data_IF_940414008080
#
_entry.id   IF_940414008080
#
_cell.length_a   1.000
_cell.length_b   1.000
_cell.length_c   1.000
_cell.angle_alpha   90.00
_cell.angle_beta   90.00
_cell.angle_gamma   90.00
#
_symmetry.space_group_name_H-M   'P 1'
#
loop_
_entity.id
_entity.type
_entity.pdbx_description
1 polymer ?
#
# COMPACT_ATOMS: atom_id res chain seq x y z
N UNK A 1 -7.82 3.66 -1.04
CA UNK A 1 -7.51 2.00 -0.10
C UNK A 1 -8.67 1.84 0.74
N UNK A 2 -9.89 2.49 1.09
CA UNK A 2 -10.96 1.64 1.35
C UNK A 2 -11.64 0.55 0.73
N UNK A 3 -11.85 0.99 -0.35
CA UNK A 3 -12.96 -0.06 -1.50
C UNK A 3 -11.93 -1.60 -1.28
N UNK A 4 -10.44 -1.62 -1.26
CA UNK A 4 -9.71 -2.66 -1.68
C UNK A 4 -10.13 -3.51 -0.13
N UNK A 5 -9.84 -2.43 0.82
CA UNK A 5 -10.00 -2.97 2.18
C UNK A 5 -11.27 -3.89 2.67
N UNK A 6 -12.80 -3.11 2.09
CA UNK A 6 -14.02 -3.48 2.33
C UNK A 6 -14.15 -4.70 1.41
N UNK A 7 -13.67 -4.53 0.10
CA UNK A 7 -13.50 -5.80 -0.25
C UNK A 7 -13.35 -7.00 -0.11
N UNK A 8 -12.23 -7.24 0.60
CA UNK A 8 -11.56 -7.88 1.58
C UNK A 8 -12.29 -7.85 3.06
N UNK A 9 -13.09 -7.65 3.24
CA UNK A 9 -14.08 -7.59 4.86
C UNK A 9 -13.39 -7.16 5.60
N UNK A 10 -12.36 -5.75 5.62
CA UNK A 10 -11.63 -5.35 6.57
C UNK A 10 -12.50 -3.97 7.11
N UNK A 11 -12.35 -3.46 8.23
CA UNK A 11 -12.83 -1.95 8.57
C UNK A 11 -12.30 -0.99 7.83
N UNK A 12 -12.40 0.04 7.01
CA UNK A 12 -12.26 1.21 6.81
C UNK A 12 -11.28 2.01 7.26
N UNK A 13 -10.18 2.09 6.50
CA UNK A 13 -9.45 3.67 7.42
C UNK A 13 -10.36 4.30 7.35
N UNK A 14 -10.10 5.38 8.98
CA UNK A 14 -10.47 6.65 9.65
C UNK A 14 -9.16 7.40 9.27
N UNK A 15 -9.79 8.73 9.57
CA UNK A 15 -8.35 9.63 9.85
C UNK A 15 -7.82 9.81 10.53
N UNK A 16 -6.42 9.61 10.97
CA UNK A 16 -5.77 9.69 12.56
C UNK A 16 -5.71 10.95 13.04
N UNK A 17 -5.69 10.99 14.35
CA UNK A 17 -6.05 12.41 15.04
C UNK A 17 -5.43 12.57 16.38
N UNK A 18 -4.64 11.15 16.68
CA UNK A 18 -3.65 11.16 17.65
C UNK A 18 -2.42 11.55 17.31
N UNK A 19 -1.34 12.40 18.10
CA UNK A 19 -0.32 12.70 17.31
C UNK A 19 0.54 11.86 17.30
N UNK A 20 0.59 10.74 17.87
CA UNK A 20 1.79 10.08 17.48
C UNK A 20 1.33 8.76 16.09
N UNK A 21 0.39 8.98 15.64
CA UNK A 21 -0.60 8.42 14.25
C UNK A 21 -0.21 9.48 13.51
N UNK A 22 -0.54 10.43 13.07
CA UNK A 22 -0.31 11.61 12.37
C UNK A 22 1.15 12.16 11.76
N UNK A 23 1.68 12.09 10.60
CA UNK A 23 2.06 12.05 10.02
C UNK A 23 2.66 13.69 9.89
N UNK A 24 3.70 14.69 10.44
CA UNK A 24 3.87 15.81 10.35
C UNK A 24 4.23 16.35 8.90
N UNK A 25 3.55 17.52 8.43
CA UNK A 25 3.37 18.27 7.08
C UNK A 25 5.09 18.30 6.79
N UNK A 26 5.72 18.60 5.60
CA UNK A 26 6.84 18.36 4.68
C UNK A 26 7.64 19.32 5.16
N UNK A 27 6.64 20.74 4.72
CA UNK A 27 7.06 21.91 5.05
C UNK A 27 7.05 22.66 6.50
N UNK A 28 6.47 22.10 7.67
CA UNK A 28 6.26 22.83 8.95
C UNK A 28 7.10 22.10 9.77
N UNK A 29 8.57 22.12 10.10
CA UNK A 29 9.64 22.37 11.23
C UNK A 29 8.93 22.69 12.17
N UNK A 30 7.66 23.59 12.60
CA UNK A 30 7.06 23.82 13.46
C UNK A 30 5.87 23.69 13.71
N UNK A 31 5.21 22.58 13.71
CA UNK A 31 3.70 22.26 14.51
C UNK A 31 4.03 21.78 15.90
N UNK A 32 3.31 22.74 16.92
CA UNK A 32 3.98 22.77 18.49
C UNK A 32 2.74 21.27 18.41
N UNK A 33 2.08 21.06 18.17
CA UNK A 33 1.46 19.69 18.44
C UNK A 33 1.88 18.32 18.09
N UNK A 34 2.86 18.30 17.20
CA UNK A 34 4.16 16.81 16.83
C UNK A 34 5.05 17.09 17.38
N UNK A 35 5.49 15.65 18.46
CA UNK A 35 6.37 15.10 19.08
C UNK A 35 7.94 14.39 18.52
N UNK A 36 7.67 14.91 16.66
CA UNK A 36 8.34 14.67 15.60
C UNK A 36 9.42 15.66 14.72
N UNK A 37 10.44 15.67 14.93
CA UNK A 37 10.94 16.52 14.31
C UNK A 37 10.96 16.38 12.80
N UNK A 38 10.00 16.86 12.08
CA UNK A 38 9.66 16.58 10.55
C UNK A 38 10.77 17.16 10.17
N UNK A 39 11.43 18.24 9.47
CA UNK A 39 12.64 17.88 9.21
C UNK A 39 13.69 17.20 9.03
N UNK A 40 13.99 16.34 10.13
CA UNK A 40 14.67 14.87 10.74
C UNK A 40 14.16 13.95 9.88
N UNK A 41 12.49 13.85 10.53
CA UNK A 41 11.72 12.39 10.15
C UNK A 41 12.29 12.32 8.55
N UNK A 42 11.97 13.76 7.59
CA UNK A 42 11.68 13.46 6.23
C UNK A 42 13.27 13.06 5.42
N UNK A 43 14.00 14.00 5.76
CA UNK A 43 15.28 14.62 5.06
C UNK A 43 16.27 13.18 5.42
N UNK A 44 16.07 13.13 6.59
CA UNK A 44 16.91 11.81 7.45
C UNK A 44 17.06 10.92 7.44
N UNK A 45 15.63 10.41 7.17
CA UNK A 45 15.18 9.12 7.63
C UNK A 45 14.41 8.71 6.61
N UNK A 46 13.40 9.04 5.95
CA UNK A 46 12.50 9.09 5.01
C UNK A 46 12.47 8.88 3.72
N UNK A 47 13.76 10.07 3.44
CA UNK A 47 13.84 10.69 2.49
C UNK A 47 15.12 9.93 1.61
N UNK A 48 16.15 9.35 2.41
CA UNK A 48 17.31 8.62 2.20
C UNK A 48 16.62 7.14 1.71
N UNK A 49 15.39 6.91 2.37
CA UNK A 49 15.37 5.04 2.04
C UNK A 49 14.61 5.76 0.86
N UNK A 50 13.25 6.44 0.77
CA UNK A 50 13.05 6.57 -1.16
C UNK A 50 13.57 6.92 -2.14
N UNK A 51 14.92 7.53 -1.69
CA UNK A 51 16.30 8.02 -2.65
C UNK A 51 17.60 6.89 -2.68
N UNK A 52 16.93 5.61 -2.15
CA UNK A 52 17.98 4.47 -2.28
C UNK A 52 19.60 5.02 -2.12
N UNK A 53 19.61 6.15 -1.12
CA UNK A 53 20.83 6.53 -1.06
C UNK A 53 21.70 6.06 0.55
N UNK A 54 20.57 5.34 1.36
CA UNK A 54 21.26 4.98 2.74
C UNK A 54 20.39 4.53 3.75
N UNK A 55 20.78 3.81 4.46
CA UNK A 55 19.75 3.40 5.59
C UNK A 55 18.98 4.76 6.85
N UNK A 56 18.01 4.68 6.53
CA UNK A 56 17.22 5.60 7.37
C UNK A 56 17.97 5.50 8.84
N UNK A 57 18.34 7.28 9.36
CA UNK A 57 18.69 6.92 10.69
C UNK A 57 17.65 6.56 11.38
N UNK A 58 17.76 6.12 12.38
CA UNK A 58 16.59 5.85 14.08
C UNK A 58 16.58 7.03 14.85
N UNK A 59 15.00 7.43 14.87
CA UNK A 59 15.14 8.35 15.35
C UNK A 59 13.62 8.91 15.71
N UNK A 60 13.33 9.65 14.76
CA UNK A 60 11.99 10.57 14.55
C UNK A 60 10.68 9.28 14.27
N UNK A 61 11.11 8.32 13.35
CA UNK A 61 10.20 7.68 13.09
C UNK A 61 9.95 6.49 13.46
N UNK A 62 10.40 6.48 14.80
CA UNK A 62 9.97 5.59 16.01
C UNK A 62 8.84 6.06 16.49
N UNK A 63 8.58 7.54 16.68
CA UNK A 63 8.24 7.99 17.99
C UNK A 63 6.97 7.94 17.25
N UNK A 64 6.89 7.87 16.31
CA UNK A 64 5.38 7.41 15.49
C UNK A 64 4.61 6.10 15.36
N UNK A 65 3.60 5.84 15.95
CA UNK A 65 3.17 4.40 16.30
C UNK A 65 2.70 4.07 14.83
N UNK A 66 2.71 2.78 14.41
CA UNK A 66 1.76 1.80 13.07
C UNK A 66 3.08 1.39 12.66
N UNK A 67 2.19 1.41 10.98
CA UNK A 67 2.78 0.65 9.90
C UNK A 67 2.89 1.53 8.52
N UNK A 68 4.33 2.07 8.47
CA UNK A 68 4.65 2.69 6.87
C UNK A 68 4.30 1.82 5.78
N UNK A 69 3.32 2.80 4.79
CA UNK A 69 3.53 2.12 2.85
C UNK A 69 4.00 3.10 2.37
N UNK A 70 5.56 3.02 1.81
CA UNK A 70 5.63 3.77 1.06
C UNK A 70 5.41 3.59 -0.47
N UNK A 71 5.36 4.75 -1.15
CA UNK A 71 5.13 4.88 -2.83
C UNK A 71 6.46 5.54 -3.27
N UNK A 72 7.30 4.94 -3.75
CA UNK A 72 8.14 6.12 -4.57
C UNK A 72 7.67 6.33 -6.10
N UNK A 73 7.19 7.76 -6.32
CA UNK A 73 6.56 7.93 -7.91
C UNK A 73 7.96 7.74 -8.85
N UNK A 74 7.67 6.60 -9.62
CA UNK A 74 8.56 6.47 -10.68
C UNK A 74 8.19 6.76 -12.17
N UNK A 75 6.82 6.75 -12.33
CA UNK A 75 5.87 7.11 -13.50
C UNK A 75 5.50 7.68 -14.01
N UNK A 76 5.63 9.11 -12.82
CA UNK A 76 5.23 10.93 -12.71
C UNK A 76 4.08 10.60 -12.32
N UNK A 77 3.26 9.50 -11.98
CA UNK A 77 1.96 9.39 -11.17
C UNK A 77 1.59 9.93 -9.95
N UNK A 78 1.59 10.81 -9.81
CA UNK A 78 1.78 11.93 -8.40
C UNK A 78 0.34 11.62 -7.70
N UNK A 79 -0.74 10.28 -8.02
CA UNK A 79 -1.72 10.09 -7.70
C UNK A 79 -2.17 8.76 -6.57
N UNK A 80 -3.18 8.66 -5.67
CA UNK A 80 -3.37 8.14 -4.50
C UNK A 80 -3.66 6.60 -5.24
N UNK A 81 -3.91 6.21 -6.51
CA UNK A 81 -4.23 5.31 -7.11
C UNK A 81 -3.46 4.46 -7.39
N UNK A 82 -2.21 5.31 -8.02
CA UNK A 82 -1.31 4.32 -8.28
C UNK A 82 -0.33 4.18 -6.98
N UNK A 83 -0.71 4.99 -5.71
CA UNK A 83 0.45 4.12 -4.86
C UNK A 83 -0.24 3.08 -4.16
N UNK A 84 -1.94 3.21 -4.35
CA UNK A 84 -2.73 2.06 -3.65
C UNK A 84 -2.32 0.73 -4.48
N UNK A 85 -2.40 0.83 -6.07
CA UNK A 85 -1.64 -0.53 -7.02
C UNK A 85 -0.59 -0.30 -6.70
N UNK A 86 0.47 0.32 -6.22
CA UNK A 86 2.25 -0.46 -6.31
C UNK A 86 2.04 -1.42 -4.89
N UNK A 87 2.00 -0.73 -3.80
CA UNK A 87 1.37 -1.37 -2.21
C UNK A 87 0.97 -2.48 -2.55
N UNK A 88 -0.64 -2.35 -3.17
CA UNK A 88 -1.41 -4.10 -3.75
C UNK A 88 -0.88 -4.98 -4.38
N UNK A 89 0.49 -4.56 -5.50
CA UNK A 89 1.32 -5.32 -5.85
C UNK A 89 2.55 -6.23 -5.20
N UNK A 90 2.38 -5.55 -3.85
CA UNK A 90 3.21 -6.49 -2.37
C UNK A 90 2.17 -7.72 -2.41
N UNK A 91 1.40 -7.87 -2.48
CA UNK A 91 0.62 -9.35 -2.56
C UNK A 91 1.44 -10.96 -3.10
N UNK A 92 2.71 -9.94 -4.69
CA UNK A 92 3.17 -11.13 -5.41
C UNK A 92 4.41 -11.64 -4.69
N UNK A 93 4.36 -11.08 -3.96
CA UNK A 93 6.16 -11.10 -3.09
C UNK A 93 5.89 -12.09 -2.15
N UNK A 94 4.61 -12.45 -1.51
CA UNK A 94 4.21 -13.47 -0.88
C UNK A 94 3.92 -15.22 -1.48
N UNK A 95 4.07 -14.59 -2.76
CA UNK A 95 4.13 -15.94 -3.53
C UNK A 95 2.53 -16.85 -3.25
N UNK A 96 1.43 -15.72 -3.14
CA UNK A 96 0.06 -16.72 -2.63
C UNK A 96 -0.32 -16.89 -1.45
N UNK A 97 1.10 -17.38 -0.34
CA UNK A 97 1.00 -18.07 0.77
C UNK A 97 0.93 -17.07 1.87
N UNK A 98 0.27 -17.06 3.06
CA UNK A 98 0.10 -16.55 3.87
C UNK A 98 1.39 -15.73 4.30
N UNK A 99 1.57 -14.54 4.61
CA UNK A 99 2.62 -13.57 5.11
C UNK A 99 3.37 -14.05 6.57
N UNK A 100 4.75 -14.64 6.35
CA UNK A 100 5.09 -15.77 7.56
C UNK A 100 5.40 -14.40 9.00
N UNK A 101 5.81 -15.24 9.53
CA UNK A 101 5.70 -14.11 11.15
C UNK A 101 6.88 -13.53 10.95
N UNK A 102 7.01 -12.09 11.04
CA UNK A 102 7.43 -11.13 11.00
C UNK A 102 8.68 -10.98 12.13
N UNK A 103 9.38 -10.85 11.90
CA UNK A 103 10.56 -10.18 13.05
C UNK A 103 11.03 -9.15 13.36
N UNK A 104 11.55 -8.66 11.88
CA UNK A 104 12.13 -7.14 11.91
C UNK A 104 12.11 -7.01 10.33
N UNK A 105 12.51 -5.77 10.27
CA UNK A 105 12.50 -5.20 8.81
C UNK A 105 13.58 -5.80 7.91
N UNK A 106 12.94 -6.46 7.00
CA UNK A 106 14.15 -7.16 5.83
C UNK A 106 14.25 -8.17 6.67
N UNK A 107 13.69 -8.76 7.48
CA UNK A 107 13.87 -9.95 8.35
C UNK A 107 11.95 -10.88 9.32
N UNK A 108 11.53 -11.96 7.80
CA UNK A 108 12.21 -12.70 6.63
C UNK A 108 12.87 -11.74 5.76
N UNK A 109 13.09 -11.91 4.64
CA UNK A 109 13.87 -10.92 3.62
C UNK A 109 13.00 -10.84 2.94
N UNK A 110 11.32 -11.62 2.66
CA UNK A 110 10.30 -11.21 2.25
C UNK A 110 9.78 -9.58 2.58
N UNK A 111 9.85 -9.16 3.92
CA UNK A 111 9.69 -7.68 4.42
C UNK A 111 10.50 -6.86 3.93
N UNK A 112 10.62 -7.02 2.32
CA UNK A 112 10.85 -5.58 1.73
C UNK A 112 9.99 -4.10 1.73
N UNK A 113 10.09 -3.46 1.70
CA UNK A 113 9.19 -1.99 1.66
C UNK A 113 7.61 -1.98 1.01
N UNK A 114 7.82 -2.51 -0.36
CA UNK A 114 6.83 -2.57 -0.43
C UNK A 114 5.64 -3.92 -0.20
N UNK A 115 6.43 -5.14 0.34
CA UNK A 115 5.69 -6.08 1.13
C UNK A 115 4.98 -5.36 2.16
N UNK A 116 5.86 -4.62 3.00
CA UNK A 116 5.27 -3.73 4.29
C UNK A 116 4.36 -2.98 4.48
N UNK A 117 4.31 -2.09 2.72
CA UNK A 117 3.77 -1.25 2.67
C UNK A 117 1.83 -1.86 2.16
N UNK A 118 2.00 -3.40 1.42
CA UNK A 118 1.13 -4.37 1.15
C UNK A 118 0.64 -4.55 2.88
N UNK A 119 0.93 -5.19 3.44
CA UNK A 119 0.70 -5.53 5.06
C UNK A 119 -0.04 -4.03 5.96
N UNK A 120 0.44 -3.11 5.35
CA UNK A 120 -0.07 -1.89 6.15
C UNK A 120 -1.28 -1.14 5.15
N UNK A 121 -1.85 -1.92 3.65
CA UNK A 121 -2.95 -1.58 3.11
C UNK A 121 -3.95 -1.91 3.52
N UNK A 122 -3.78 -4.22 3.96
CA UNK A 122 -4.51 -4.28 4.48
C UNK A 122 -4.44 -4.95 6.07
N UNK A 123 -3.85 -3.65 6.67
CA UNK A 123 -3.64 -3.95 8.20
C UNK A 123 -5.39 -4.49 8.65
N UNK A 124 -5.08 -5.45 9.84
CA UNK A 124 -6.31 -6.22 10.21
C UNK A 124 -6.78 -5.70 11.35
N UNK A 125 -5.93 -4.35 12.08
CA UNK A 125 -5.77 -4.27 13.38
C UNK A 125 -7.71 -3.46 13.17
N UNK A 126 -8.18 -3.77 14.37
CA UNK A 126 -9.56 -2.77 14.48
C UNK A 126 -9.29 -1.15 14.91
N UNK A 127 -10.65 -0.41 14.51
CA UNK A 127 -10.60 0.72 14.33
C UNK A 127 -9.60 1.20 13.40
N UNK A 128 -9.06 1.58 12.38
CA UNK A 128 -7.94 1.43 11.70
C UNK A 128 -7.91 2.42 11.53
N UNK A 129 -6.84 3.52 11.48
CA UNK A 129 -6.94 4.93 10.92
C UNK A 129 -5.55 5.07 10.34
N UNK A 130 -5.84 6.19 9.64
CA UNK A 130 -4.07 5.99 8.53
C UNK A 130 -4.14 7.99 8.30
N UNK A 131 -2.79 8.44 8.58
CA UNK A 131 -2.13 9.42 7.61
C UNK A 131 -1.39 9.04 6.41
N UNK A 132 -2.10 10.51 5.44
CA UNK A 132 -1.13 10.16 4.84
C UNK A 132 -0.21 11.53 4.11
N UNK A 133 1.00 11.88 3.64
CA UNK A 133 1.58 12.84 3.36
C UNK A 133 2.24 12.48 1.32
N UNK A 134 2.50 13.94 0.86
CA UNK A 134 3.32 13.81 -0.40
C UNK A 134 4.10 14.51 -0.04
N UNK A 135 5.39 13.58 -0.17
CA UNK A 135 6.75 14.18 -0.15
C UNK A 135 7.41 14.59 -1.34
N UNK A 136 8.46 15.47 -1.56
CA UNK A 136 9.23 15.71 -2.42
C UNK A 136 10.77 15.58 -2.24
N UNK A 137 11.22 14.48 -2.54
CA UNK A 137 12.88 14.16 -1.89
C UNK A 137 14.16 13.98 -2.77
N UNK A 138 14.36 14.83 -2.36
CA UNK A 138 15.93 16.18 -2.81
C UNK A 138 16.98 14.63 -3.40
N UNK A 139 17.36 14.39 -4.71
CA UNK A 139 18.43 13.86 -4.49
C UNK A 139 19.80 13.36 -3.64
N UNK A 140 20.09 12.11 -4.04
CA UNK A 140 21.35 12.25 -2.65
C UNK A 140 22.25 13.42 -2.81
N UNK A 141 22.81 14.12 -1.65
CA UNK A 141 24.01 15.30 -1.69
C UNK A 141 25.16 14.54 -2.55
N UNK A 142 25.29 14.86 -3.78
CA UNK A 142 26.30 14.39 -4.27
C UNK A 142 27.69 14.74 -3.54
N UNK A 143 28.54 13.82 -2.70
CA UNK A 143 30.23 14.23 -2.32
C UNK A 143 30.95 15.32 -3.30
N UNK A 144 31.60 16.36 -2.15
CA UNK A 144 32.32 17.13 -3.34
C UNK A 144 32.92 16.48 -4.46
N UNK A 145 33.00 16.47 -5.85
CA UNK A 145 33.24 15.93 -6.81
C UNK A 145 34.78 15.50 -6.66
N UNK A 146 35.28 15.16 -6.40
CA UNK A 146 37.18 14.23 -6.81
C UNK A 146 36.80 14.40 -8.20
N UNK A 147 37.69 14.81 -8.95
CA UNK A 147 37.87 15.07 -10.52
C UNK A 147 38.17 13.85 -11.13
N UNK A 148 37.26 13.50 -12.01
CA UNK A 148 37.54 12.60 -13.10
C UNK A 148 36.49 11.39 -13.47
N UNK A 149 35.06 11.41 -12.93
CA UNK A 149 34.14 10.49 -13.35
C UNK A 149 32.89 11.02 -14.18
N UNK A 150 32.72 10.70 -15.26
CA UNK A 150 31.55 10.98 -16.12
C UNK A 150 30.75 9.74 -15.43
N UNK A 151 29.27 10.40 -14.77
CA UNK A 151 28.74 9.62 -14.21
C UNK A 151 27.09 10.01 -14.48
N UNK A 152 26.70 9.39 -15.85
CA UNK A 152 25.44 9.54 -16.17
C UNK A 152 24.24 9.10 -14.96
N UNK A 153 23.78 9.66 -14.56
CA UNK A 153 22.76 9.23 -13.16
C UNK A 153 21.51 10.43 -12.93
N UNK A 154 20.30 10.38 -13.15
CA UNK A 154 19.83 11.43 -12.86
C UNK A 154 19.72 11.95 -11.60
N UNK A 155 19.87 13.38 -11.24
CA UNK A 155 20.19 14.40 -10.23
C UNK A 155 18.36 14.82 -10.19
N UNK A 156 17.84 13.95 -9.99
CA UNK A 156 16.10 14.56 -10.13
C UNK A 156 15.62 14.07 -8.93
N UNK A 157 15.04 15.25 -8.24
CA UNK A 157 13.94 14.97 -7.06
C UNK A 157 12.92 13.76 -7.58
N UNK A 158 12.69 12.66 -6.24
CA UNK A 158 11.95 11.73 -6.29
C UNK A 158 10.84 12.09 -5.55
N UNK A 159 9.55 11.83 -6.05
CA UNK A 159 8.17 12.27 -5.21
C UNK A 159 8.01 10.91 -4.63
N UNK A 160 7.14 11.26 -3.61
CA UNK A 160 6.61 10.00 -2.61
C UNK A 160 5.22 9.80 -2.09
N UNK A 161 4.33 9.19 -2.20
CA UNK A 161 2.96 8.95 -0.93
C UNK A 161 3.67 8.11 -0.05
N UNK A 162 3.87 8.39 1.16
CA UNK A 162 3.94 7.97 2.81
C UNK A 162 2.37 8.00 3.20
N UNK A 163 2.20 6.79 3.90
CA UNK A 163 0.99 6.69 4.38
C UNK A 163 1.53 5.98 5.41
N UNK A 164 0.52 6.35 7.07
CA UNK A 164 0.98 5.98 8.40
C UNK A 164 -0.38 4.85 8.34
N UNK A 165 -0.33 3.75 8.94
CA UNK A 165 -1.42 3.29 9.41
C UNK A 165 -1.38 1.97 10.69
N UNK A 166 -2.56 2.67 11.06
CA UNK A 166 -2.46 2.44 12.92
C UNK A 166 -3.70 1.61 13.36
N UNK A 167 -3.90 0.73 14.29
CA UNK A 167 -2.62 0.35 14.99
C UNK A 167 -1.40 -0.51 13.97
N UNK A 168 -0.26 -0.95 14.52
CA UNK A 168 0.68 -1.56 14.10
C UNK A 168 0.11 -2.94 13.22
N UNK A 169 0.10 -2.87 12.17
CA UNK A 169 -0.24 -4.07 11.57
C UNK A 169 0.92 -5.35 11.61
N UNK A 170 2.23 -4.81 11.77
CA UNK A 170 3.48 -5.71 11.65
C UNK A 170 4.30 -5.26 13.07
N UNK A 171 3.85 -6.82 13.94
CA UNK A 171 4.38 -6.75 15.61
C UNK A 171 5.78 -8.21 15.00
N UNK A 172 6.67 -7.91 16.07
CA UNK A 172 7.98 -8.78 16.11
C UNK A 172 7.26 -9.78 16.88
N UNK A 173 7.72 -11.23 16.04
CA UNK A 173 6.97 -12.44 16.48
C UNK A 173 5.57 -13.13 16.00
N UNK A 174 5.25 -12.36 15.57
CA UNK A 174 3.60 -12.08 14.99
C UNK A 174 3.47 -12.52 13.36
N UNK A 175 2.92 -12.95 12.74
CA UNK A 175 2.05 -13.02 11.62
C UNK A 175 1.47 -11.78 11.32
N UNK A 176 1.06 -11.24 10.53
CA UNK A 176 0.36 -10.11 9.95
C UNK A 176 -0.86 -9.96 9.92
N UNK A 177 -1.15 -11.21 9.34
CA UNK A 177 -2.48 -11.76 9.06
C UNK A 177 -2.90 -13.37 9.64
N UNK A 178 -4.09 -13.41 9.63
CA UNK A 178 -5.22 -14.65 10.58
C UNK A 178 -4.77 -15.29 9.15
N UNK A 179 -5.62 -16.79 8.91
CA UNK A 179 -5.89 -17.65 7.88
C UNK A 179 -7.13 -17.26 7.15
N UNK A 180 -8.15 -16.92 8.04
CA UNK A 180 -8.97 -16.60 7.40
C UNK A 180 -9.56 -14.93 6.79
N UNK A 181 -8.55 -14.16 7.82
CA UNK A 181 -8.07 -12.75 6.71
C UNK A 181 -7.00 -13.05 5.45
N UNK A 182 -5.88 -13.64 5.61
CA UNK A 182 -5.87 -13.76 4.49
C UNK A 182 -6.20 -14.55 3.53
N UNK A 183 -7.36 -15.48 3.45
CA UNK A 183 -8.13 -15.95 2.74
C UNK A 183 -9.26 -15.26 2.03
N UNK A 184 -9.48 -13.85 3.18
CA UNK A 184 -10.44 -12.71 2.68
C UNK A 184 -9.35 -12.01 1.25
N UNK A 185 -8.29 -11.41 1.70
CA UNK A 185 -7.51 -11.10 0.66
C UNK A 185 -6.80 -11.54 -0.62
N UNK A 186 -6.51 -12.95 -0.39
CA UNK A 186 -7.01 -13.37 -1.79
C UNK A 186 -7.95 -13.61 -2.34
N UNK A 187 -9.17 -14.39 -1.78
CA UNK A 187 -10.30 -13.40 -2.52
C UNK A 187 -10.73 -12.55 -3.26
N UNK A 188 -10.57 -11.10 -3.01
CA UNK A 188 -10.81 -10.02 -2.93
C UNK A 188 -9.87 -9.49 -4.26
N UNK A 189 -8.19 -10.29 -4.38
CA UNK A 189 -7.17 -10.25 -4.84
C UNK A 189 -8.02 -10.71 -6.59
N UNK A 190 -7.94 -12.34 -6.09
CA UNK A 190 -8.45 -12.93 -7.49
C UNK A 190 -9.61 -12.63 -7.98
N UNK A 191 -10.56 -12.32 -7.14
CA UNK A 191 -12.30 -12.32 -7.77
C UNK A 191 -12.03 -11.54 -8.57
N UNK A 192 -11.57 -9.92 -8.22
CA UNK A 192 -11.25 -8.83 -8.83
C UNK A 192 -10.90 -9.64 -10.57
N UNK A 193 -10.13 -10.47 -11.21
CA UNK A 193 -9.85 -10.99 -12.39
C UNK A 193 -10.61 -11.86 -12.80
N UNK A 194 -12.04 -12.06 -12.03
CA UNK A 194 -13.55 -12.76 -13.19
C UNK A 194 -14.28 -11.42 -13.49
N UNK A 195 -13.85 -10.95 -14.25
CA UNK A 195 -14.26 -10.34 -15.27
C UNK A 195 -15.77 -10.86 -15.25
N UNK A 196 -16.56 -9.62 -15.30
CA UNK A 196 -18.14 -9.88 -15.31
C UNK A 196 -18.52 -10.95 -15.44
N UNK A 197 -18.74 -12.14 -15.26
CA UNK A 197 -19.79 -12.83 -14.81
C UNK A 197 -21.23 -11.86 -14.66
N UNK A 198 -21.94 -11.95 -15.75
CA UNK A 198 -23.43 -11.69 -15.41
C UNK A 198 -24.34 -12.46 -14.80
N UNK A 199 -25.29 -12.06 -13.69
CA UNK A 199 -25.74 -13.05 -13.30
C UNK A 199 -26.85 -13.30 -14.45
N UNK A 200 -26.68 -14.43 -14.99
CA UNK A 200 -27.49 -14.98 -16.29
C UNK A 200 -27.94 -16.19 -14.73
N UNK A 201 -29.37 -15.20 -14.35
CA UNK A 201 -30.49 -15.88 -13.80
C UNK A 201 -30.53 -17.20 -14.43
N UNK A 202 -31.53 -18.44 -14.49
CA UNK A 202 -31.51 -19.45 -15.20
C UNK A 202 -33.07 -18.99 -15.86
N UNK A 203 -32.69 -18.33 -16.94
CA UNK A 203 -33.66 -18.04 -17.67
C UNK A 203 -34.49 -19.79 -17.84
N UNK A 204 -35.67 -19.81 -17.43
CA UNK A 204 -36.69 -21.32 -17.94
C UNK A 204 -37.36 -20.64 -19.09
N UNK A 205 -37.01 -21.66 -20.49
CA UNK A 205 -37.27 -21.22 -21.35
C UNK A 205 -38.54 -22.54 -21.15
N UNK A 206 -39.65 -21.72 -21.67
CA UNK A 206 -40.88 -22.79 -21.75
C UNK A 206 -40.86 -23.23 -23.20
N UNK A 207 -40.54 -24.39 -23.71
CA UNK A 207 -40.71 -24.59 -24.90
C UNK A 207 -42.20 -24.39 -25.33
N UNK A 208 -42.85 -23.62 -26.36
CA UNK A 208 -44.01 -23.55 -26.73
C UNK A 208 -43.76 -24.59 -28.29
N UNK A 209 -44.28 -25.37 -28.56
CA UNK A 209 -44.07 -26.11 -30.12
C UNK A 209 -45.49 -26.01 -30.79
N UNK A 210 -45.75 -24.99 -31.57
CA UNK A 210 -46.60 -24.80 -32.34
C UNK A 210 -46.13 -25.38 -34.22
N UNK A 211 -46.68 -26.99 -34.23
CA UNK A 211 -46.90 -27.07 -35.47
C UNK A 211 -48.19 -26.60 -35.99
N UNK A 212 -47.59 -25.93 -37.16
CA UNK A 212 -48.53 -25.52 -38.35
C UNK A 212 -48.69 -26.73 -39.70
N UNK A 213 -49.08 -27.55 -39.08
CA UNK A 213 -49.21 -28.31 -40.64
C UNK A 213 -50.32 -28.20 -41.57
N UNK A 214 -49.81 -27.75 -43.25
CA UNK A 214 -50.60 -27.09 -44.06
C UNK A 214 -51.02 -28.30 -44.58
N UNK A 215 -52.22 -28.40 -44.88
CA UNK A 215 -53.10 -29.06 -45.94
C UNK A 215 -54.25 -28.68 -46.33
N UNK A 216 -54.25 -29.00 -47.86
CA UNK A 216 -55.66 -28.03 -48.56
C UNK A 216 -56.86 -28.88 -47.98
N UNK A 217 -57.72 -28.32 -48.72
CA UNK A 217 -59.04 -28.82 -50.03
C UNK A 217 -60.06 -28.17 -49.75
N UNK A 218 -60.89 -27.89 -51.02
CA UNK A 218 -62.45 -27.65 -51.01
C UNK A 218 -62.41 -26.14 -51.26
#
# INVERSE_FOLDING_TARGET
MNTLRTAAGFAEFKDASTVTQVLPAYQKATQRDVQVAAETLWKSEICPKITGAGAARTGEATKLTGTYAYYPVTDDKKDCNAAVEYWKGGFSLFNNEIPPTYESANNPSVYSDRAVSFVALYNPQPEPVVSCVFLQCPPPSASPPSAGRRLSSASTTVDAIICLTNPAALNANAAPFKEDEWNKIVQAISGNNKGAASPVGPSVTLVSAVAISAFALF
#
